data_IF_159181517723
#
_entry.id   IF_159181517723
#
_cell.length_a   1.000
_cell.length_b   1.000
_cell.length_c   1.000
_cell.angle_alpha   90.00
_cell.angle_beta   90.00
_cell.angle_gamma   90.00
#
_symmetry.space_group_name_H-M   'P 1'
#
loop_
_entity.id
_entity.type
_entity.pdbx_description
1 polymer ?
#
# COMPACT_ATOMS: atom_id res chain seq x y z
N UNK A 1 -11.87 10.60 -3.89
CA UNK A 1 -12.21 10.11 -4.06
C UNK A 1 -11.45 8.05 -4.79
N UNK A 2 -11.05 7.79 -3.39
CA UNK A 2 -10.11 6.59 -3.41
C UNK A 2 -10.97 5.63 -4.09
N UNK A 3 -12.30 5.38 -4.20
CA UNK A 3 -13.40 4.22 -4.11
C UNK A 3 -14.34 4.29 -5.05
N UNK A 4 -14.53 5.55 -5.71
CA UNK A 4 -15.32 6.29 -6.68
C UNK A 4 -16.69 6.96 -5.64
N UNK A 5 -17.69 7.38 -6.37
CA UNK A 5 -18.70 8.06 -5.59
C UNK A 5 -20.24 7.64 -6.20
N UNK A 6 -21.14 8.18 -5.84
CA UNK A 6 -22.56 8.05 -6.06
C UNK A 6 -22.97 6.52 -5.90
N UNK A 7 -23.60 5.71 -6.88
CA UNK A 7 -24.25 4.73 -7.48
C UNK A 7 -23.42 3.80 -7.37
N UNK A 8 -21.88 3.62 -8.20
CA UNK A 8 -21.53 3.08 -8.28
C UNK A 8 -19.92 3.44 -7.54
N UNK A 9 -20.13 3.53 -5.92
CA UNK A 9 -19.02 3.88 -5.14
C UNK A 9 -18.40 2.09 -4.49
N UNK A 10 -17.41 1.91 -4.54
CA UNK A 10 -16.84 0.82 -4.40
C UNK A 10 -17.46 -0.15 -2.89
N UNK A 11 -17.98 -0.93 -3.09
CA UNK A 11 -19.29 -1.46 -1.58
C UNK A 11 -18.10 -1.94 -0.70
N UNK A 12 -17.26 -2.84 -1.51
CA UNK A 12 -15.93 -3.20 -0.53
C UNK A 12 -14.90 -1.99 0.45
N UNK A 13 -15.22 -0.34 0.08
CA UNK A 13 -14.54 0.65 0.66
C UNK A 13 -14.44 0.73 2.19
N UNK A 14 -15.62 0.15 3.05
CA UNK A 14 -15.50 -0.08 4.35
C UNK A 14 -14.63 -1.24 4.90
N UNK A 15 -14.65 -2.01 4.14
CA UNK A 15 -13.47 -3.11 4.90
C UNK A 15 -12.97 -2.86 4.71
N UNK A 16 -11.67 -2.01 3.18
CA UNK A 16 -10.85 -1.84 2.68
C UNK A 16 -10.08 -1.19 3.66
N UNK A 17 -11.01 0.19 3.87
CA UNK A 17 -10.20 0.98 4.83
C UNK A 17 -9.75 0.46 6.14
N UNK A 18 -10.81 -0.51 6.70
CA UNK A 18 -10.75 -1.15 8.04
C UNK A 18 -9.43 -1.75 8.32
N UNK A 19 -9.29 -2.81 6.99
CA UNK A 19 -8.21 -3.84 7.20
C UNK A 19 -6.97 -2.89 6.55
N UNK A 20 -6.67 -2.08 6.25
CA UNK A 20 -5.97 -0.69 5.73
C UNK A 20 -4.91 -0.61 6.93
N UNK A 21 -5.97 0.02 7.74
CA UNK A 21 -6.06 0.70 9.00
C UNK A 21 -5.15 -0.47 10.25
N UNK A 22 -5.82 -1.52 9.96
CA UNK A 22 -5.34 -2.17 11.23
C UNK A 22 -3.98 -3.01 10.79
N UNK A 23 -3.79 -3.57 9.88
CA UNK A 23 -2.96 -4.19 9.16
C UNK A 23 -1.64 -3.23 9.59
N UNK A 24 -2.29 -2.15 8.81
CA UNK A 24 -0.38 -1.02 9.33
C UNK A 24 0.06 -0.39 10.60
N UNK A 25 -1.23 -0.97 11.82
CA UNK A 25 -0.93 -0.65 12.92
C UNK A 25 -0.08 -2.32 13.34
N UNK A 26 -0.83 -2.51 12.84
CA UNK A 26 -0.08 -3.97 13.33
C UNK A 26 1.63 -4.18 13.15
N UNK A 27 1.93 -3.67 11.90
CA UNK A 27 2.89 -3.74 11.13
C UNK A 27 3.76 -3.01 11.76
N UNK A 28 4.00 -1.54 12.14
CA UNK A 28 4.03 -0.28 12.94
C UNK A 28 4.16 -0.77 14.48
N UNK A 29 3.36 -1.81 15.12
CA UNK A 29 3.69 -2.55 16.36
C UNK A 29 4.82 -3.29 16.65
N UNK A 30 4.50 -4.36 15.08
CA UNK A 30 5.69 -5.06 15.50
C UNK A 30 6.84 -5.19 15.13
N UNK A 31 6.92 -4.13 14.14
CA UNK A 31 9.01 -3.71 13.55
C UNK A 31 8.81 -2.56 12.83
N UNK A 32 10.00 -2.10 13.21
CA UNK A 32 11.02 -0.76 12.59
C UNK A 32 11.59 -0.87 11.44
N UNK A 33 10.59 -0.58 10.08
CA UNK A 33 10.69 -0.29 8.45
C UNK A 33 12.24 0.69 8.41
N UNK A 34 12.99 -0.13 7.88
CA UNK A 34 14.00 0.93 7.64
C UNK A 34 14.31 0.35 5.96
N UNK A 35 14.59 1.80 5.02
CA UNK A 35 14.96 1.30 4.02
C UNK A 35 16.11 0.48 3.56
N UNK A 36 16.67 -0.23 2.78
CA UNK A 36 18.06 -0.85 2.36
C UNK A 36 18.66 0.10 2.18
N UNK A 37 19.89 0.21 2.65
CA UNK A 37 20.69 1.18 2.21
C UNK A 37 21.49 1.35 0.65
N UNK A 38 21.95 0.13 0.56
CA UNK A 38 22.19 -0.69 -0.66
C UNK A 38 21.19 -0.88 -1.97
N UNK A 39 20.35 -0.60 -1.62
CA UNK A 39 18.77 -1.15 -2.77
C UNK A 39 17.96 -0.03 -2.37
N UNK A 40 18.02 1.33 -2.75
CA UNK A 40 17.22 2.30 -1.97
C UNK A 40 15.79 1.86 -3.15
N UNK A 41 14.67 2.38 -2.66
CA UNK A 41 13.82 1.91 -3.35
C UNK A 41 12.97 3.55 -4.39
N UNK A 42 12.66 2.37 -5.35
CA UNK A 42 12.49 3.56 -6.62
C UNK A 42 10.64 3.98 -6.65
N UNK A 43 10.62 5.08 -5.50
CA UNK A 43 9.23 4.96 -5.11
C UNK A 43 8.25 5.71 -6.55
N UNK A 44 8.93 5.88 -7.98
CA UNK A 44 8.23 5.82 -8.95
C UNK A 44 8.20 5.09 -10.13
N UNK A 45 8.68 3.33 -9.57
CA UNK A 45 8.68 2.22 -10.17
C UNK A 45 7.42 1.18 -9.89
N UNK A 46 6.77 1.61 -11.03
CA UNK A 46 5.09 1.43 -11.29
C UNK A 46 4.70 0.87 -12.35
N UNK A 47 4.27 0.23 -12.76
CA UNK A 47 3.68 -0.66 -13.52
C UNK A 47 2.50 0.21 -14.40
N UNK A 48 2.96 0.48 -15.76
CA UNK A 48 2.14 1.41 -16.67
C UNK A 48 1.08 0.71 -17.11
N UNK A 49 -0.26 -0.15 -16.93
CA UNK A 49 -0.95 -1.03 -16.48
C UNK A 49 -2.30 -0.33 -16.29
N UNK A 50 -3.46 -1.19 -16.73
CA UNK A 50 -4.79 -0.72 -15.93
C UNK A 50 -5.30 -0.55 -14.14
N UNK A 51 -4.02 -2.16 -14.20
CA UNK A 51 -3.70 -2.07 -12.74
C UNK A 51 -2.30 -1.57 -12.11
N UNK A 52 -2.39 -0.73 -11.38
CA UNK A 52 -1.25 0.14 -11.03
C UNK A 52 -0.46 -0.96 -9.54
N UNK A 53 0.31 -1.48 -9.95
CA UNK A 53 1.42 -2.24 -9.03
C UNK A 53 3.01 -1.63 -8.99
N UNK A 54 3.26 -1.42 -7.64
CA UNK A 54 4.98 -1.20 -7.51
C UNK A 54 6.10 -2.49 -7.95
N UNK A 55 6.85 -1.79 -8.37
CA UNK A 55 7.83 -2.66 -8.48
C UNK A 55 8.61 -3.76 -7.05
N UNK A 56 9.00 -4.90 -7.38
CA UNK A 56 9.60 -5.10 -6.16
C UNK A 56 10.99 -4.88 -5.60
N UNK A 57 10.45 -4.49 -4.43
CA UNK A 57 11.49 -4.11 -3.39
C UNK A 57 11.39 -4.87 -2.13
N UNK A 58 12.79 -4.52 -1.34
CA UNK A 58 13.03 -5.19 -0.38
C UNK A 58 13.41 -4.03 1.07
N UNK A 59 13.40 -4.12 2.24
CA UNK A 59 13.26 -3.35 3.59
C UNK A 59 13.98 -4.21 5.13
N UNK A 60 14.49 -3.77 5.58
CA UNK A 60 14.89 -4.04 6.53
C UNK A 60 13.50 -4.13 7.77
N UNK A 61 13.78 -4.79 8.74
CA UNK A 61 13.09 -5.21 10.12
C UNK A 61 13.54 -4.50 11.40
#
# INVERSE_FOLDING_TARGET
>A
FTFGFGRRVCPGQHVANRSIFINTAIILWAFRLSENPAAKIDTLAISNTATVHAAAFEICL
#
